data_IF_395263647424
#
_entry.id   IF_395263647424
#
_cell.length_a   1.000
_cell.length_b   1.000
_cell.length_c   1.000
_cell.angle_alpha   90.00
_cell.angle_beta   90.00
_cell.angle_gamma   90.00
#
_symmetry.space_group_name_H-M   'P 1'
#
loop_
_entity.id
_entity.type
_entity.pdbx_description
1 polymer ?
#
# COMPACT_ATOMS: atom_id res chain seq x y z
N UNK A 1 -5.25 -2.86 -2.83
CA UNK A 1 -6.53 -2.94 -2.43
C UNK A 1 -6.11 -2.21 -0.65
N UNK A 2 -7.25 -1.65 -0.14
CA UNK A 2 -6.46 -0.49 0.92
C UNK A 2 -8.47 -0.98 2.10
N UNK A 3 -7.93 -1.02 3.52
CA UNK A 3 -8.75 -1.39 4.52
C UNK A 3 -9.08 -0.46 5.26
N UNK A 4 -10.26 0.17 5.27
CA UNK A 4 -10.59 1.14 6.87
C UNK A 4 -11.24 0.13 7.50
N UNK A 5 -10.43 0.42 9.15
CA UNK A 5 -10.45 -0.33 9.95
C UNK A 5 -10.60 1.30 11.41
N UNK A 6 -10.96 1.91 11.11
CA UNK A 6 -10.52 3.33 11.82
C UNK A 6 -12.17 3.43 12.48
N UNK A 7 -12.83 2.76 12.61
CA UNK A 7 -14.39 2.99 13.26
C UNK A 7 -14.82 4.32 12.19
N UNK A 8 -14.83 4.64 11.33
CA UNK A 8 -15.01 5.92 10.37
C UNK A 8 -14.86 6.31 9.02
N UNK A 9 -15.27 6.86 8.16
CA UNK A 9 -15.12 6.78 6.82
C UNK A 9 -13.74 8.09 6.53
N UNK A 10 -13.01 7.05 5.67
CA UNK A 10 -12.21 8.19 4.76
C UNK A 10 -11.84 8.28 3.80
N UNK A 11 -11.82 9.84 3.85
CA UNK A 11 -12.09 10.72 2.26
C UNK A 11 -10.80 10.53 1.44
N UNK A 12 -10.58 10.46 0.55
CA UNK A 12 -9.34 10.63 -0.71
C UNK A 12 -8.91 12.00 -0.72
N UNK A 13 -7.64 12.29 -0.26
CA UNK A 13 -7.11 13.61 0.03
C UNK A 13 -6.21 13.77 -0.99
N UNK A 14 -5.74 12.91 -1.78
CA UNK A 14 -4.89 12.78 -3.10
C UNK A 14 -3.95 11.84 -3.61
N UNK A 15 -3.02 11.90 -4.43
CA UNK A 15 -2.17 11.01 -4.80
C UNK A 15 -1.05 11.76 -5.70
N UNK A 16 0.16 10.89 -5.72
CA UNK A 16 1.35 11.36 -6.37
C UNK A 16 1.93 10.28 -7.30
N UNK A 17 1.86 10.06 -8.58
CA UNK A 17 2.87 8.93 -9.53
C UNK A 17 4.26 9.84 -9.72
N UNK A 18 4.95 8.85 -9.12
CA UNK A 18 6.45 8.90 -9.11
C UNK A 18 6.67 8.36 -10.69
N UNK A 19 6.41 7.17 -11.16
CA UNK A 19 6.57 6.46 -12.30
C UNK A 19 5.21 5.75 -11.99
N UNK A 20 4.76 5.86 -13.09
CA UNK A 20 3.24 4.98 -13.44
C UNK A 20 1.76 6.30 -13.84
N UNK A 21 0.54 5.46 -13.44
CA UNK A 21 -0.12 6.21 -13.45
C UNK A 21 -1.45 5.35 -12.82
N UNK A 22 -2.47 5.85 -12.03
CA UNK A 22 -3.60 5.26 -11.55
C UNK A 22 -4.55 4.50 -13.27
N UNK A 23 -4.25 3.63 -13.29
CA UNK A 23 -5.59 3.42 -14.52
C UNK A 23 -6.81 3.39 -14.52
N UNK A 24 -7.40 3.91 -15.52
CA UNK A 24 -8.83 3.34 -15.43
C UNK A 24 -10.01 4.03 -14.55
N UNK A 25 -10.10 2.88 -13.65
CA UNK A 25 -10.88 3.43 -12.20
C UNK A 25 -10.02 3.86 -11.27
N UNK A 26 -10.81 5.53 -10.68
CA UNK A 26 -9.91 6.24 -9.53
C UNK A 26 -10.01 5.61 -8.31
N UNK A 27 -8.85 6.28 -7.84
CA UNK A 27 -9.22 5.95 -6.00
C UNK A 27 -10.48 6.25 -5.45
N UNK A 28 -11.06 5.80 -4.77
CA UNK A 28 -12.18 5.96 -3.97
C UNK A 28 -12.11 7.05 -3.11
N UNK A 29 -13.24 7.69 -3.67
CA UNK A 29 -13.05 9.39 -2.77
C UNK A 29 -14.07 9.08 -1.29
N UNK A 30 -14.45 7.64 -1.10
CA UNK A 30 -14.87 7.75 0.00
C UNK A 30 -14.35 5.84 0.61
N UNK A 31 -14.44 5.73 1.63
CA UNK A 31 -14.34 4.40 2.55
C UNK A 31 -14.98 4.20 3.67
N UNK A 32 -15.80 3.34 3.89
CA UNK A 32 -16.39 3.43 5.11
C UNK A 32 -15.97 2.68 6.14
N UNK A 33 -16.10 2.64 7.50
CA UNK A 33 -15.21 1.52 8.14
C UNK A 33 -15.90 0.07 7.67
N UNK A 34 -14.98 -0.54 8.03
CA UNK A 34 -15.03 -1.61 7.72
C UNK A 34 -15.12 -2.49 5.90
N UNK A 35 -14.91 -1.10 5.08
CA UNK A 35 -14.82 -1.69 3.60
C UNK A 35 -13.62 -1.87 2.89
N UNK A 36 -13.41 -2.63 2.15
CA UNK A 36 -12.19 -2.48 0.93
C UNK A 36 -12.48 -1.14 -0.02
N UNK A 37 -11.69 -0.43 -0.22
CA UNK A 37 -11.28 0.42 -1.91
C UNK A 37 -9.97 -0.60 -2.28
N UNK A 38 -10.31 -0.46 -3.62
CA UNK A 38 -9.13 -1.04 -4.32
C UNK A 38 -9.48 -0.30 -5.89
N UNK A 39 -8.22 -0.33 -6.51
CA UNK A 39 -7.58 1.02 -7.82
C UNK A 39 -6.79 -0.12 -8.04
N UNK A 40 -6.13 0.32 -9.53
CA UNK A 40 -5.22 -0.16 -10.12
C UNK A 40 -3.89 1.22 -10.80
N UNK A 41 -2.51 0.28 -10.30
CA UNK A 41 -1.69 1.45 -10.71
C UNK A 41 -1.25 0.79 -12.00
N UNK A 42 -0.38 1.39 -12.93
CA UNK A 42 0.24 0.69 -13.72
C UNK A 42 1.22 1.52 -14.21
N UNK A 43 2.35 0.63 -14.59
CA UNK A 43 3.90 1.26 -15.04
C UNK A 43 3.38 2.22 -16.62
N UNK A 44 4.38 3.05 -16.85
CA UNK A 44 4.15 3.94 -18.37
C UNK A 44 4.36 2.58 -19.27
N UNK A 45 3.85 3.16 -20.18
CA UNK A 45 3.90 2.69 -22.05
C UNK A 45 5.10 2.59 -22.09
N UNK A 46 5.76 0.96 -22.56
CA UNK A 46 7.22 1.76 -23.34
C UNK A 46 8.33 2.10 -23.04
N UNK A 47 7.79 2.26 -21.40
CA UNK A 47 9.31 2.85 -20.32
C UNK A 47 9.67 1.49 -19.91
N UNK A 48 11.15 2.12 -19.81
CA UNK A 48 12.03 0.82 -18.65
C UNK A 48 11.61 1.16 -17.00
N UNK A 49 10.61 1.80 -16.79
CA UNK A 49 10.14 2.54 -15.12
C UNK A 49 8.92 1.38 -14.62
N UNK A 50 9.24 1.31 -13.66
CA UNK A 50 7.99 0.41 -12.72
C UNK A 50 6.95 1.19 -12.83
N UNK A 51 6.03 0.97 -11.41
CA UNK A 51 4.84 1.40 -10.82
C UNK A 51 5.59 1.99 -9.54
N UNK A 52 5.47 3.26 -9.29
CA UNK A 52 5.66 3.85 -8.00
C UNK A 52 4.72 4.85 -8.42
N UNK A 53 3.96 4.71 -6.66
CA UNK A 53 3.23 6.29 -6.25
C UNK A 53 2.74 5.67 -5.05
N UNK A 54 1.98 7.01 -4.78
CA UNK A 54 1.35 7.10 -3.50
C UNK A 54 0.06 7.23 -3.27
N UNK A 55 -1.23 7.42 -2.41
CA UNK A 55 -1.99 7.64 -2.45
C UNK A 55 -2.45 8.06 -0.72
N UNK A 56 -3.14 8.64 -0.59
CA UNK A 56 -3.53 9.63 0.34
C UNK A 56 -4.87 9.84 0.82
N UNK A 57 -4.99 9.14 2.49
CA UNK A 57 -6.23 9.50 2.89
C UNK A 57 -6.95 9.96 3.89
N UNK A 58 -7.76 10.75 4.13
CA UNK A 58 -7.87 11.58 5.60
C UNK A 58 -8.77 10.96 6.20
N UNK A 59 -9.05 11.10 7.63
CA UNK A 59 -9.60 10.23 8.69
C UNK A 59 -9.65 11.28 10.26
N UNK A 60 -9.83 10.68 11.12
CA UNK A 60 -9.72 11.11 12.18
C UNK A 60 -9.08 10.03 13.20
N UNK A 61 -8.48 10.36 14.11
CA UNK A 61 -8.16 9.52 15.24
C UNK A 61 -9.30 8.99 16.58
N UNK A 62 -8.29 8.66 17.65
CA UNK A 62 -9.29 8.49 18.44
C UNK A 62 -9.74 9.83 19.71
N UNK A 63 -8.94 11.07 19.30
CA UNK A 63 -9.06 11.74 19.38
C UNK A 63 -10.32 12.86 19.08
N UNK A 64 -10.63 12.28 17.89
CA UNK A 64 -10.99 13.53 17.18
C UNK A 64 -10.28 14.26 15.94
N UNK A 65 -9.20 13.94 16.11
CA UNK A 65 -8.26 15.24 15.03
C UNK A 65 -7.85 13.97 13.87
N UNK A 66 -8.11 15.14 13.05
CA UNK A 66 -7.91 14.72 11.80
C UNK A 66 -6.20 14.07 11.34
N UNK A 67 -6.47 13.41 10.46
CA UNK A 67 -5.23 12.82 10.37
C UNK A 67 -4.93 12.31 8.63
N UNK A 68 -3.91 12.14 8.32
CA UNK A 68 -3.59 12.07 6.51
C UNK A 68 -2.96 10.76 6.82
N UNK A 69 -3.56 9.76 6.27
CA UNK A 69 -2.93 8.14 6.03
C UNK A 69 -2.39 8.10 4.73
N UNK A 70 -1.23 8.34 4.53
CA UNK A 70 -0.67 8.23 3.29
C UNK A 70 -0.23 6.67 3.09
N UNK A 71 -0.16 5.71 1.96
CA UNK A 71 0.59 4.61 1.66
C UNK A 71 1.00 4.80 0.13
N UNK A 72 2.29 3.97 0.35
CA UNK A 72 3.35 4.09 -1.00
C UNK A 72 3.40 2.96 -1.53
N UNK A 73 3.72 2.34 -2.80
CA UNK A 73 4.52 1.40 -3.25
C UNK A 73 5.76 1.79 -4.16
N UNK A 74 6.38 0.69 -4.59
CA UNK A 74 7.75 0.96 -5.33
C UNK A 74 7.30 -0.82 -6.00
N UNK A 75 7.99 -0.98 -7.35
CA UNK A 75 7.24 -2.26 -8.20
C UNK A 75 8.00 -1.61 -9.46
N UNK A 76 9.17 -2.06 -8.75
CA UNK A 76 10.75 -1.22 -9.87
C UNK A 76 10.35 -2.16 -10.90
N UNK A 77 11.09 -1.73 -12.75
CA UNK A 77 11.25 -2.86 -13.58
C UNK A 77 12.15 -4.17 -13.00
N UNK A 78 13.33 -3.61 -12.13
CA UNK A 78 14.42 -4.95 -11.68
C UNK A 78 14.45 -4.61 -10.53
N UNK A 79 14.73 -5.70 -9.42
CA UNK A 79 14.70 -5.33 -8.13
C UNK A 79 13.90 -5.38 -7.34
N UNK A 80 13.98 -5.29 -5.93
CA UNK A 80 12.79 -5.75 -5.21
C UNK A 80 11.56 -4.73 -4.97
N UNK A 81 10.39 -5.00 -4.72
CA UNK A 81 9.12 -4.22 -4.40
C UNK A 81 9.12 -4.06 -3.21
N UNK A 82 9.07 -2.77 -2.84
CA UNK A 82 8.61 -1.56 -1.39
C UNK A 82 7.42 -1.25 -1.21
N UNK A 83 6.91 -1.03 0.00
CA UNK A 83 5.85 -0.51 0.53
C UNK A 83 6.22 0.39 1.69
N UNK A 84 5.97 1.35 2.31
CA UNK A 84 5.54 2.33 2.56
C UNK A 84 4.05 3.15 3.30
N UNK A 85 4.65 3.52 4.54
CA UNK A 85 3.61 4.24 4.79
C UNK A 85 3.58 5.12 6.17
N UNK A 86 2.81 6.60 6.13
CA UNK A 86 3.15 7.58 7.43
C UNK A 86 1.98 8.47 6.96
N UNK A 87 1.60 8.39 8.33
CA UNK A 87 0.45 8.90 9.01
C UNK A 87 0.95 10.29 9.41
N UNK A 88 0.57 11.32 9.39
CA UNK A 88 0.77 12.74 9.71
C UNK A 88 -0.79 13.92 10.02
N UNK A 89 -0.66 14.91 10.55
CA UNK A 89 -1.55 15.41 10.67
C UNK A 89 -2.32 15.79 9.51
N UNK A 90 -3.84 16.50 9.15
CA UNK A 90 -4.66 16.74 8.09
C UNK A 90 -3.82 17.81 6.98
N UNK A 91 -3.47 17.57 6.09
CA UNK A 91 -3.01 18.51 4.55
C UNK A 91 -1.65 18.46 4.91
N UNK A 92 -1.18 17.61 5.65
CA UNK A 92 0.09 17.49 5.49
C UNK A 92 1.01 17.02 3.47
N UNK A 93 -0.01 16.23 3.14
CA UNK A 93 0.90 15.92 1.60
C UNK A 93 0.22 16.49 0.69
N UNK A 94 -0.11 18.18 0.88
CA UNK A 94 -0.84 18.92 0.33
C UNK A 94 0.33 20.02 -0.43
N UNK A 95 1.26 19.79 0.55
CA UNK A 95 3.00 20.47 -0.16
C UNK A 95 3.67 19.77 -0.68
N UNK A 96 4.96 20.10 -1.07
CA UNK A 96 5.57 19.14 -1.74
C UNK A 96 7.22 18.39 -0.78
N UNK A 97 6.39 17.06 -0.36
CA UNK A 97 7.04 15.91 0.36
C UNK A 97 7.55 15.00 0.04
N UNK A 98 7.02 14.69 -2.15
CA UNK A 98 7.70 13.49 -2.34
C UNK A 98 8.64 13.07 -2.46
N UNK A 99 9.47 14.22 -2.72
CA UNK A 99 11.05 13.53 -2.73
C UNK A 99 11.28 13.28 -1.26
N UNK A 100 10.82 13.24 -0.02
CA UNK A 100 11.25 12.88 0.98
C UNK A 100 11.27 11.91 1.17
N UNK A 101 9.83 11.39 0.80
CA UNK A 101 8.96 10.03 0.77
C UNK A 101 9.51 8.85 0.10
N UNK A 102 10.01 9.38 -1.59
CA UNK A 102 10.62 8.71 -2.63
C UNK A 102 11.79 8.44 -1.69
N UNK A 103 12.66 9.32 -1.37
CA UNK A 103 13.90 8.62 -0.48
C UNK A 103 14.22 7.59 0.56
N UNK A 104 12.73 7.80 1.32
CA UNK A 104 12.42 7.23 2.50
C UNK A 104 12.09 5.85 2.29
N UNK A 105 11.30 5.46 0.79
CA UNK A 105 11.05 4.19 0.53
C UNK A 105 12.26 3.68 -0.53
N UNK A 106 13.76 3.67 -0.72
CA UNK A 106 13.80 3.26 -0.82
C UNK A 106 14.62 2.30 0.24
N UNK A 107 14.77 1.21 -0.55
CA UNK A 107 15.32 0.21 0.16
C UNK A 107 14.57 -0.34 1.53
N UNK A 108 13.32 0.20 1.26
CA UNK A 108 12.14 -0.19 2.44
C UNK A 108 11.74 -1.65 2.27
N UNK A 109 11.78 -2.72 3.06
CA UNK A 109 11.18 -3.84 2.62
C UNK A 109 9.77 -3.75 2.56
N UNK A 110 9.68 -5.04 2.08
CA UNK A 110 7.76 -5.39 0.94
C UNK A 110 6.76 -5.21 2.36
N UNK A 111 6.79 -4.68 3.31
CA UNK A 111 6.03 -4.68 4.32
C UNK A 111 6.44 -3.05 5.23
N UNK A 112 5.59 -2.08 6.00
CA UNK A 112 5.92 -1.41 6.90
C UNK A 112 5.03 -0.69 7.47
N UNK A 113 4.77 -0.37 8.85
CA UNK A 113 4.33 0.01 9.53
C UNK A 113 4.55 1.12 10.21
N UNK A 114 3.95 2.26 10.40
CA UNK A 114 3.40 3.37 11.29
C UNK A 114 2.52 4.06 12.14
N UNK A 115 2.79 4.56 13.13
CA UNK A 115 1.89 4.69 14.07
C UNK A 115 2.35 6.41 14.64
N UNK A 116 1.46 6.77 14.87
CA UNK A 116 1.54 8.38 14.84
C UNK A 116 -0.01 9.30 15.91
N UNK A 117 0.25 9.93 16.98
CA UNK A 117 -0.77 10.23 17.23
C UNK A 117 -2.50 9.57 17.52
N UNK A 118 -2.12 7.94 17.94
CA UNK A 118 -3.36 7.26 18.29
C UNK A 118 -4.23 6.97 16.54
N UNK A 119 -2.98 6.73 16.35
CA UNK A 119 -3.41 5.87 14.66
C UNK A 119 -2.48 4.84 14.48
N UNK A 120 -2.93 4.24 13.43
CA UNK A 120 -2.00 2.74 12.74
C UNK A 120 -2.53 2.57 11.55
N UNK A 121 -1.08 2.47 10.83
CA UNK A 121 -1.20 2.11 9.14
C UNK A 121 0.01 0.92 9.28
N UNK A 122 -0.64 0.05 8.50
CA UNK A 122 0.05 -1.18 8.04
C UNK A 122 0.02 -0.95 6.21
N UNK A 123 1.56 -1.47 5.59
CA UNK A 123 1.22 -2.08 3.85
C UNK A 123 2.02 -2.80 3.93
N UNK A 124 1.43 -4.13 2.60
CA UNK A 124 2.78 -4.65 2.44
C UNK A 124 2.30 -4.84 0.99
N UNK A 125 3.01 -5.56 0.32
CA UNK A 125 3.02 -5.82 -1.05
C UNK A 125 4.06 -7.10 -1.38
N UNK A 126 3.68 -8.01 -2.43
CA UNK A 126 3.41 -9.45 -3.26
C UNK A 126 5.15 -9.05 -3.87
N UNK A 127 5.32 -10.06 -4.16
CA UNK A 127 6.87 -10.53 -5.41
C UNK A 127 6.38 -10.02 -6.49
N UNK A 128 7.36 -10.19 -7.56
CA UNK A 128 6.61 -9.94 -8.79
C UNK A 128 6.51 -8.82 -9.93
N UNK A 129 5.69 -8.39 -10.90
CA UNK A 129 5.85 -7.25 -11.32
C UNK A 129 4.61 -7.04 -11.53
N UNK A 130 3.48 -7.25 -10.81
CA UNK A 130 2.10 -7.66 -10.94
C UNK A 130 1.36 -8.07 -9.30
N UNK A 131 2.18 -7.29 -8.41
CA UNK A 131 1.52 -7.85 -7.01
C UNK A 131 0.99 -7.21 -6.61
N UNK A 132 0.04 -8.11 -5.79
CA UNK A 132 -1.07 -7.14 -4.52
C UNK A 132 -0.23 -6.42 -3.71
N UNK A 133 -0.86 -5.02 -3.08
CA UNK A 133 -0.39 -3.71 -2.88
C UNK A 133 -1.63 -4.20 -1.73
N UNK A 134 -1.50 -4.20 -0.37
CA UNK A 134 -2.50 -4.30 0.63
C UNK A 134 -2.25 -3.41 1.49
N UNK A 135 -3.03 -2.10 1.84
CA UNK A 135 -3.01 -0.93 2.58
C UNK A 135 -4.08 -1.25 3.75
N UNK A 136 -3.84 -1.11 5.43
CA UNK A 136 -4.88 -1.36 6.46
C UNK A 136 -4.33 -0.22 7.21
N UNK A 137 -5.69 0.95 7.42
CA UNK A 137 -5.54 1.89 8.72
C UNK A 137 -6.89 1.64 9.59
N UNK A 138 -6.20 2.04 10.91
CA UNK A 138 -7.00 1.59 11.84
C UNK A 138 -6.47 2.81 12.60
N UNK A 139 -6.95 2.76 13.84
CA UNK A 139 -6.93 3.56 15.88
C UNK A 139 -5.81 2.44 16.16
N UNK A 140 -5.14 3.13 16.86
CA UNK A 140 -4.01 2.68 18.00
C UNK A 140 -4.47 2.26 18.75
N UNK A 141 -3.93 0.83 19.20
CA UNK A 141 -4.62 -0.10 20.59
C UNK A 141 -5.88 -0.79 19.97
N UNK A 142 -6.51 -0.63 18.80
CA UNK A 142 -7.85 -1.50 17.95
C UNK A 142 -6.89 -2.80 17.36
N UNK A 143 -5.56 -2.63 16.83
CA UNK A 143 -4.77 -3.85 16.78
C UNK A 143 -3.62 -3.99 17.40
N UNK A 144 -3.25 -4.10 18.74
CA UNK A 144 -2.42 -4.68 19.60
C UNK A 144 -1.81 -5.76 19.48
N UNK A 145 -0.64 -6.11 19.46
CA UNK A 145 0.22 -7.64 19.75
C UNK A 145 0.02 -8.60 18.68
N UNK A 146 -1.68 -8.97 18.43
CA UNK A 146 -2.09 -10.19 17.87
C UNK A 146 -2.23 -10.01 16.16
N UNK A 147 -2.48 -8.76 16.07
CA UNK A 147 -2.81 -8.29 14.65
C UNK A 147 -1.49 -8.19 13.80
N UNK A 148 0.07 -7.62 14.36
CA UNK A 148 1.42 -7.99 13.86
C UNK A 148 1.41 -9.26 13.19
N UNK A 149 1.03 -10.04 14.50
CA UNK A 149 1.26 -11.59 13.54
C UNK A 149 0.26 -12.10 12.74
N UNK A 150 -0.99 -11.53 12.49
CA UNK A 150 -2.23 -11.80 11.66
C UNK A 150 -1.66 -11.12 10.82
N UNK A 151 -0.96 -10.04 10.48
CA UNK A 151 -0.48 -8.99 9.40
C UNK A 151 0.69 -9.80 8.78
N UNK A 152 1.57 -10.49 9.59
CA UNK A 152 2.84 -11.32 9.12
C UNK A 152 2.24 -12.51 8.49
N UNK A 153 1.48 -13.42 8.98
CA UNK A 153 0.91 -14.17 8.28
C UNK A 153 0.34 -14.17 7.23
N UNK A 154 -0.36 -13.11 6.73
CA UNK A 154 -1.07 -12.22 5.69
C UNK A 154 0.27 -12.32 4.73
N UNK A 155 0.66 -11.56 5.22
CA UNK A 155 2.14 -11.38 4.36
C UNK A 155 2.73 -12.40 3.80
N UNK A 156 2.94 -13.75 4.61
CA UNK A 156 3.50 -14.91 4.45
C UNK A 156 2.79 -15.87 3.75
N UNK A 157 1.63 -15.65 3.60
CA UNK A 157 0.24 -16.19 2.80
C UNK A 157 0.91 -15.92 1.68
N UNK A 158 0.41 -14.77 1.15
CA UNK A 158 0.53 -13.72 -0.07
C UNK A 158 1.95 -14.11 -0.55
N UNK A 159 3.04 -14.41 0.26
CA UNK A 159 4.30 -14.47 -0.44
C UNK A 159 4.45 -16.08 -0.57
N UNK A 160 3.24 -17.15 -0.07
CA UNK A 160 3.54 -18.72 -0.35
C UNK A 160 2.35 -19.02 -1.82
N UNK A 161 1.58 -18.16 -1.28
CA UNK A 161 0.64 -18.32 -3.23
C UNK A 161 1.57 -17.73 -4.26
N UNK A 162 2.48 -16.25 -3.74
CA UNK A 162 3.54 -16.20 -5.23
C UNK A 162 3.86 -17.35 -5.67
N UNK A 163 4.46 -17.74 -4.72
CA UNK A 163 5.86 -19.11 -4.86
C UNK A 163 5.31 -20.12 -5.77
N UNK A 164 4.18 -20.60 -5.15
CA UNK A 164 3.33 -21.39 -5.85
C UNK A 164 2.85 -21.27 -7.02
N UNK A 165 2.56 -20.32 -7.47
CA UNK A 165 2.11 -19.42 -8.95
C UNK A 165 3.36 -19.44 -9.98
N UNK A 166 4.67 -19.04 -9.36
CA UNK A 166 5.78 -19.24 -10.13
C UNK A 166 6.35 -20.52 -10.37
N UNK A 167 5.86 -21.56 -9.81
CA UNK A 167 6.78 -22.99 -10.10
C UNK A 167 5.46 -23.53 -11.01
N UNK A 168 4.62 -23.50 -10.62
CA UNK A 168 3.33 -23.96 -12.07
C UNK A 168 3.41 -23.18 -13.30
N UNK A 169 4.27 -21.97 -13.20
CA UNK A 169 4.52 -21.33 -14.85
C UNK A 169 5.69 -22.01 -15.33
N UNK A 170 6.73 -23.22 -14.43
CA UNK A 170 7.77 -23.35 -14.99
C UNK A 170 7.24 -25.24 -15.73
N UNK A 171 6.32 -25.78 -14.42
CA UNK A 171 5.67 -26.78 -15.12
C UNK A 171 5.28 -26.67 -16.70
N UNK A 172 4.56 -25.72 -16.75
CA UNK A 172 3.80 -25.39 -18.14
C UNK A 172 4.13 -25.51 -19.34
N UNK A 173 5.78 -24.93 -19.52
CA UNK A 173 6.68 -25.21 -20.43
C UNK A 173 7.52 -26.30 -21.12
N UNK A 174 7.40 -27.54 -20.35
CA UNK A 174 8.04 -28.27 -20.45
C UNK A 174 7.57 -29.45 -21.65
N UNK A 175 5.91 -29.36 -21.39
CA UNK A 175 4.91 -29.97 -22.20
C UNK A 175 4.82 -29.79 -23.67
N UNK A 176 5.62 -28.70 -24.40
CA UNK A 176 5.81 -28.70 -25.77
C UNK A 176 7.13 -28.62 -26.35
N UNK A 177 7.33 -29.33 -26.74
CA UNK A 177 8.02 -29.98 -28.14
C UNK A 177 7.54 -30.59 -28.91
#
# INVERSE_FOLDING_TARGET
MIFNATGRSLTYAGSHDWHGHIYESPCPSLIQNGQWGAFLHTRPAASLEGSEGAVVYRGKNNAGVACDWMLAWSIPRFGRNSAFTEIREAHHYETDYWGYIKNLMEHKPTNYIDTWSGSYSAVTIGRGTSPEFVGIMSLDGVFSQLSHAVFMTLAADTAIEDSAKDDAGIENKEGKK
#
